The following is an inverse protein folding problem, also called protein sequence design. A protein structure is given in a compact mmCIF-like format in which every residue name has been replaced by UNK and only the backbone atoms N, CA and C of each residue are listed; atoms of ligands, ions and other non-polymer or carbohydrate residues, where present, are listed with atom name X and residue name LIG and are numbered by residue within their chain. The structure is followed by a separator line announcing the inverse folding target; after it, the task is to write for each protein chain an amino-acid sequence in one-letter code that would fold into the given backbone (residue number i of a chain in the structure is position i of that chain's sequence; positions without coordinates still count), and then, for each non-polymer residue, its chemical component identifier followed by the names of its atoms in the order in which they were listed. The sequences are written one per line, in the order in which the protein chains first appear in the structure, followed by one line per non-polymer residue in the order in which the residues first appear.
data_IF_913643133428
#
_entry.id   IF_913643133428
#
_cell.length_a   1.000
_cell.length_b   1.000
_cell.length_c   1.000
_cell.angle_alpha   90.00
_cell.angle_beta   90.00
_cell.angle_gamma   90.00
#
_symmetry.space_group_name_H-M   'P 1'
#
loop_
_entity.id
_entity.type
_entity.pdbx_description
1 polymer ?
#
# COMPACT_ATOMS: atom_id res chain seq x y z
N UNK A 1 4.39 -11.98 -31.46
CA UNK A 1 3.37 -10.97 -30.82
C UNK A 1 2.60 -11.89 -29.53
N UNK A 2 2.41 -13.18 -29.39
CA UNK A 2 2.52 -13.83 -28.27
C UNK A 2 2.75 -13.83 -26.96
N UNK A 3 4.19 -13.52 -27.17
CA UNK A 3 5.34 -13.39 -26.30
C UNK A 3 5.15 -11.77 -25.42
N UNK A 4 4.76 -10.99 -26.31
CA UNK A 4 4.50 -9.78 -25.85
C UNK A 4 3.37 -9.25 -24.85
N UNK A 5 2.40 -10.26 -24.83
CA UNK A 5 1.78 -10.24 -24.19
C UNK A 5 1.89 -10.97 -22.18
N UNK A 6 2.61 -12.07 -22.64
CA UNK A 6 2.93 -12.97 -21.26
C UNK A 6 4.20 -11.62 -20.33
N UNK A 7 4.69 -10.67 -21.36
CA UNK A 7 5.88 -9.78 -20.69
C UNK A 7 4.54 -8.53 -19.71
N UNK A 8 3.46 -8.14 -20.73
CA UNK A 8 2.76 -7.63 -19.59
C UNK A 8 2.15 -8.04 -18.52
N UNK A 9 1.88 -9.17 -18.77
CA UNK A 9 0.68 -9.91 -17.34
C UNK A 9 1.99 -10.41 -16.11
N UNK A 10 3.33 -10.28 -16.66
CA UNK A 10 4.61 -10.25 -15.65
C UNK A 10 4.54 -9.06 -14.68
N UNK A 11 4.70 -8.40 -15.93
CA UNK A 11 4.65 -6.61 -15.03
C UNK A 11 2.97 -5.82 -14.22
N UNK A 12 2.44 -6.54 -15.11
CA UNK A 12 0.99 -6.69 -13.79
C UNK A 12 1.42 -6.75 -12.53
N UNK A 13 1.97 -8.41 -12.74
CA UNK A 13 2.14 -9.31 -11.45
C UNK A 13 3.11 -8.55 -10.31
N UNK A 14 3.88 -7.84 -11.04
CA UNK A 14 4.93 -7.20 -9.82
C UNK A 14 4.52 -5.87 -9.43
N UNK A 15 3.88 -4.73 -10.91
CA UNK A 15 3.36 -3.28 -10.05
C UNK A 15 2.03 -3.22 -9.11
N UNK A 16 0.86 -4.43 -9.13
CA UNK A 16 -0.09 -4.91 -8.29
C UNK A 16 0.09 -4.57 -7.00
N UNK A 17 0.95 -6.25 -6.46
CA UNK A 17 1.37 -5.99 -5.28
C UNK A 17 2.68 -5.14 -4.39
N UNK A 18 3.02 -4.32 -5.39
CA UNK A 18 3.57 -2.55 -5.18
C UNK A 18 3.27 -1.65 -5.01
N UNK A 19 2.06 -1.81 -5.41
CA UNK A 19 0.75 -0.28 -5.25
C UNK A 19 0.49 -0.38 -3.82
N UNK A 20 -0.16 -1.81 -3.84
CA UNK A 20 -0.35 -2.59 -2.59
C UNK A 20 0.27 -2.35 -1.21
N UNK A 21 1.22 -2.62 -1.40
CA UNK A 21 3.13 -2.75 -0.31
C UNK A 21 2.76 -0.98 0.11
N UNK A 22 2.63 -0.05 -0.97
CA UNK A 22 3.01 1.64 -0.94
C UNK A 22 2.31 1.91 -0.49
N UNK A 23 0.62 1.57 -0.80
CA UNK A 23 -0.56 1.78 0.20
C UNK A 23 -0.26 1.66 1.53
N UNK A 24 0.04 0.70 1.92
CA UNK A 24 0.06 -0.03 3.37
C UNK A 24 1.13 1.02 3.83
N UNK A 25 2.28 1.61 3.39
CA UNK A 25 3.38 1.87 4.31
C UNK A 25 3.01 3.37 3.76
N UNK A 26 2.24 4.25 3.37
CA UNK A 26 2.05 5.29 3.72
C UNK A 26 0.77 5.64 4.62
N UNK A 27 0.28 4.38 4.85
CA UNK A 27 -0.58 4.12 5.90
C UNK A 27 0.35 4.15 7.38
N UNK A 28 1.43 3.61 7.41
CA UNK A 28 2.27 2.87 8.29
C UNK A 28 2.69 4.11 8.69
N UNK A 29 3.10 5.06 8.14
CA UNK A 29 4.06 6.37 7.85
C UNK A 29 3.03 7.58 9.19
N UNK A 30 2.04 7.39 8.51
CA UNK A 30 0.63 8.37 8.87
C UNK A 30 0.20 7.58 10.45
N UNK A 31 0.63 6.81 10.98
CA UNK A 31 0.73 5.62 12.23
C UNK A 31 1.72 6.00 12.79
N UNK A 32 2.63 5.77 12.50
CA UNK A 32 4.00 6.08 13.26
C UNK A 32 4.26 8.03 13.70
N UNK A 33 3.91 8.39 12.66
CA UNK A 33 3.95 9.79 12.92
C UNK A 33 3.13 10.85 13.84
N UNK A 34 2.06 10.12 14.17
CA UNK A 34 0.86 10.13 14.93
C UNK A 34 1.20 9.97 16.46
N UNK A 35 1.56 8.39 16.77
CA UNK A 35 2.26 8.23 18.19
C UNK A 35 3.51 8.66 18.59
N UNK A 36 4.86 9.26 17.62
CA UNK A 36 5.69 10.18 17.67
C UNK A 36 5.08 11.58 18.62
N UNK A 37 3.72 12.14 17.86
CA UNK A 37 3.29 13.38 18.63
C UNK A 37 2.25 13.03 19.38
N UNK A 38 2.26 11.72 20.01
CA UNK A 38 1.24 11.60 21.18
C UNK A 38 -0.22 11.71 20.10
N UNK A 39 -0.24 12.14 19.59
CA UNK A 39 -2.17 12.43 18.76
C UNK A 39 -2.07 10.71 18.24
N UNK A 40 -3.73 10.54 18.26
CA UNK A 40 -4.07 9.40 16.92
C UNK A 40 -3.77 9.31 16.17
N UNK A 41 -3.40 8.60 14.94
CA UNK A 41 -3.52 8.67 13.54
C UNK A 41 -4.78 8.38 13.45
N UNK A 42 -4.94 8.15 11.68
CA UNK A 42 -5.93 7.82 11.12
C UNK A 42 -6.66 6.32 11.88
N UNK A 43 -7.78 6.50 12.49
CA UNK A 43 -8.57 5.56 13.23
C UNK A 43 -9.95 5.85 12.83
N UNK A 44 -10.52 5.82 11.86
CA UNK A 44 -11.83 6.34 11.75
C UNK A 44 -12.32 5.75 9.93
N UNK A 45 -11.28 5.34 9.21
CA UNK A 45 -11.23 4.57 7.95
C UNK A 45 -11.35 2.72 8.04
N UNK A 46 -11.94 1.97 8.07
CA UNK A 46 -11.46 0.75 7.88
C UNK A 46 -11.50 -0.29 9.79
N UNK A 47 -12.38 0.48 10.67
CA UNK A 47 -12.74 -0.09 11.49
C UNK A 47 -11.43 -0.43 12.62
N UNK A 48 -10.34 0.27 12.36
CA UNK A 48 -8.73 -0.29 13.21
C UNK A 48 -7.99 -1.27 12.95
N UNK A 49 -8.38 -1.75 11.65
CA UNK A 49 -7.71 -2.92 10.99
C UNK A 49 -7.09 -1.74 10.14
N UNK A 50 -7.37 -0.89 9.37
CA UNK A 50 -6.51 -0.78 7.75
C UNK A 50 -5.92 0.73 8.86
#
# INVERSE_FOLDING_TARGET
MWSTFFYLIKAVFVIVPLLIAVAFLTLAERKVLGYMQMRKGPNVVGGGWL
#
